data_IF_115708666528
#
_entry.id   IF_115708666528
#
_cell.length_a   1.000
_cell.length_b   1.000
_cell.length_c   1.000
_cell.angle_alpha   90.00
_cell.angle_beta   90.00
_cell.angle_gamma   90.00
#
_symmetry.space_group_name_H-M   'P 1'
#
loop_
_entity.id
_entity.type
_entity.pdbx_description
1 polymer ?
#
# COMPACT_ATOMS: atom_id res chain seq x y z
N UNK A 1 4.00 -0.91 -14.93
CA UNK A 1 3.43 -0.12 -14.34
C UNK A 1 2.59 -0.93 -13.02
N UNK A 2 2.64 -0.93 -11.74
CA UNK A 2 1.82 -1.52 -10.81
C UNK A 2 0.67 -0.85 -10.43
N UNK A 3 -0.72 -1.34 -10.86
CA UNK A 3 -1.69 -0.42 -10.95
C UNK A 3 -1.85 -1.22 -9.23
N UNK A 4 -2.17 -2.45 -9.22
CA UNK A 4 -2.03 -2.94 -7.63
C UNK A 4 -2.15 -1.88 -6.25
N UNK A 5 -0.14 -1.28 -6.73
CA UNK A 5 0.08 -0.14 -5.82
C UNK A 5 -0.81 0.92 -5.58
N UNK A 6 -0.91 1.26 -6.79
CA UNK A 6 -2.16 2.27 -6.91
C UNK A 6 -3.33 2.22 -6.25
N UNK A 7 -3.90 1.30 -6.60
CA UNK A 7 -5.18 0.84 -5.72
C UNK A 7 -5.17 0.89 -4.20
N UNK A 8 -4.18 0.35 -3.86
CA UNK A 8 -3.51 0.12 -2.24
C UNK A 8 -3.80 1.55 -2.01
N UNK A 9 -2.87 2.11 -2.39
CA UNK A 9 -2.70 3.47 -2.04
C UNK A 9 -4.19 4.21 -1.59
N UNK A 10 -5.05 4.27 -2.81
CA UNK A 10 -6.23 4.90 -2.43
C UNK A 10 -6.95 4.06 -1.98
N UNK A 11 -7.21 3.08 -1.45
CA UNK A 11 -7.99 2.30 -0.74
C UNK A 11 -7.68 2.48 0.79
N UNK A 12 -6.51 2.80 0.94
CA UNK A 12 -5.83 3.53 2.34
C UNK A 12 -6.18 4.62 2.41
N UNK A 13 -5.99 5.49 1.40
CA UNK A 13 -6.72 6.86 1.41
C UNK A 13 -8.64 7.21 1.98
N UNK A 14 -8.92 6.66 1.56
CA UNK A 14 -10.50 6.39 1.48
C UNK A 14 -10.80 6.09 2.81
N UNK A 15 -9.92 4.79 3.55
CA UNK A 15 -10.17 3.89 4.81
C UNK A 15 -10.20 5.64 5.52
N UNK A 16 -8.99 6.53 5.40
CA UNK A 16 -8.38 7.34 6.43
C UNK A 16 -9.51 8.52 6.41
N UNK A 17 -10.53 8.78 5.42
CA UNK A 17 -11.47 9.70 5.39
C UNK A 17 -12.64 9.04 5.81
N UNK A 18 -12.89 8.01 5.39
CA UNK A 18 -14.75 7.27 6.25
C UNK A 18 -14.52 6.85 7.51
N UNK A 19 -13.01 6.17 8.01
CA UNK A 19 -13.10 5.41 9.15
C UNK A 19 -11.33 5.61 9.68
N UNK A 20 -11.40 6.80 9.99
CA UNK A 20 -10.11 7.04 10.73
C UNK A 20 -9.69 6.48 11.87
N UNK A 21 -11.15 5.48 12.42
CA UNK A 21 -10.52 4.83 13.89
C UNK A 21 -9.97 3.09 13.20
N UNK A 22 -10.00 2.82 12.42
CA UNK A 22 -9.54 1.42 12.09
C UNK A 22 -8.10 2.04 11.70
N UNK A 23 -7.57 1.75 12.86
CA UNK A 23 -5.81 2.04 12.49
C UNK A 23 -5.41 0.99 12.44
N UNK A 24 -5.95 -0.22 12.95
CA UNK A 24 -5.13 -1.42 12.42
C UNK A 24 -5.06 -1.60 11.15
N UNK A 25 -6.44 -1.46 10.69
CA UNK A 25 -6.68 -1.84 9.29
C UNK A 25 -5.57 -0.99 8.23
N UNK A 26 -5.43 0.49 8.29
CA UNK A 26 -4.68 0.84 7.97
C UNK A 26 -3.35 1.04 8.40
N UNK A 27 -2.65 0.21 9.45
CA UNK A 27 -1.62 0.02 9.52
C UNK A 27 -1.13 -0.67 8.74
N UNK A 28 -1.74 -2.03 8.80
CA UNK A 28 -1.44 -3.12 7.78
C UNK A 28 -1.73 -2.87 6.61
N UNK A 29 -2.44 -1.87 5.87
CA UNK A 29 -2.46 -1.93 4.62
C UNK A 29 -1.08 -1.13 4.44
N UNK A 30 -0.62 -0.21 4.62
CA UNK A 30 0.49 0.05 5.13
C UNK A 30 2.06 -0.69 4.82
N UNK A 31 2.27 -1.52 5.77
CA UNK A 31 2.61 -2.58 5.33
C UNK A 31 2.73 -3.45 4.17
N UNK A 32 1.14 -3.74 3.99
CA UNK A 32 1.40 -4.59 2.27
C UNK A 32 1.84 -3.42 1.12
N UNK A 33 1.79 -2.23 1.52
CA UNK A 33 2.02 -1.07 0.64
C UNK A 33 3.87 -1.34 0.30
N UNK A 34 4.07 -1.24 1.44
CA UNK A 34 5.77 -1.05 1.76
C UNK A 34 6.48 -2.56 1.28
N UNK A 35 5.75 -3.42 1.38
CA UNK A 35 6.49 -5.01 1.17
C UNK A 35 6.22 -4.80 -1.09
N UNK A 36 5.17 -4.25 -1.03
CA UNK A 36 4.88 -4.17 -2.22
C UNK A 36 6.09 -3.34 -3.23
N UNK A 37 6.48 -2.22 -2.19
CA UNK A 37 7.28 -1.02 -2.80
C UNK A 37 8.75 -1.80 -3.04
N UNK A 38 8.90 -2.26 -1.47
CA UNK A 38 10.01 -3.21 -1.49
C UNK A 38 10.30 -4.64 -2.73
N UNK A 39 9.58 -4.89 -3.03
CA UNK A 39 9.80 -6.05 -3.66
C UNK A 39 9.84 -5.51 -5.70
N UNK A 40 9.48 -4.37 -5.51
CA UNK A 40 9.87 -3.45 -7.10
C UNK A 40 10.68 -3.08 -6.83
N UNK A 41 11.41 -2.64 -6.15
CA UNK A 41 12.90 -2.13 -5.99
C UNK A 41 13.57 -3.41 -6.24
N UNK A 42 13.69 -4.62 -5.77
CA UNK A 42 14.15 -5.62 -6.47
C UNK A 42 14.35 -6.04 -7.72
N UNK A 43 13.09 -5.88 -8.12
CA UNK A 43 12.89 -6.57 -9.56
C UNK A 43 13.84 -5.09 -10.34
N UNK A 44 13.93 -4.33 -10.32
CA UNK A 44 14.24 -2.79 -10.57
C UNK A 44 15.70 -3.42 -10.82
N UNK A 45 16.31 -3.61 -9.58
CA UNK A 45 17.35 -4.11 -9.44
C UNK A 45 18.25 -4.97 -10.23
N UNK A 46 17.37 -6.71 -10.28
CA UNK A 46 17.51 -7.71 -11.03
C UNK A 46 17.32 -7.69 -12.26
N UNK A 47 16.41 -6.72 -12.98
CA UNK A 47 15.72 -6.77 -13.97
C UNK A 47 16.55 -6.11 -14.87
#
# INVERSE_FOLDING_TARGET
>A
MDTRLSDLEQLVSEIKEFRPDCVVAIDYLNKVIDNLKYENIIYDIFG
#
